data_IF_283916191540
#
_entry.id   IF_283916191540
#
_cell.length_a   1.000
_cell.length_b   1.000
_cell.length_c   1.000
_cell.angle_alpha   90.00
_cell.angle_beta   90.00
_cell.angle_gamma   90.00
#
_symmetry.space_group_name_H-M   'P 1'
#
loop_
_entity.id
_entity.type
_entity.pdbx_description
1 polymer ?
#
# COMPACT_ATOMS: atom_id res chain seq x y z
N UNK A 1 -8.30 -1.17 18.19
CA UNK A 1 -7.12 -1.55 16.84
C UNK A 1 -7.62 -0.58 15.96
N UNK A 2 -7.02 0.41 15.15
CA UNK A 2 -7.34 0.91 14.32
C UNK A 2 -7.79 0.28 12.69
N UNK A 3 -8.68 0.73 12.24
CA UNK A 3 -9.13 -0.16 11.06
C UNK A 3 -7.96 -0.03 10.16
N UNK A 4 -8.20 -1.09 9.24
CA UNK A 4 -7.25 -1.15 8.14
C UNK A 4 -7.66 0.03 6.73
N UNK A 5 -8.94 0.39 6.89
CA UNK A 5 -9.59 1.38 5.94
C UNK A 5 -8.92 2.38 6.30
N UNK A 6 -8.55 2.71 7.36
CA UNK A 6 -8.02 4.12 7.85
C UNK A 6 -6.65 4.36 8.05
N UNK A 7 -6.08 3.31 7.92
CA UNK A 7 -4.65 3.13 7.78
C UNK A 7 -4.18 3.14 6.21
N UNK A 8 -4.89 2.51 5.80
CA UNK A 8 -4.45 2.88 4.17
C UNK A 8 -4.80 4.58 3.75
N UNK A 9 -6.06 4.83 4.23
CA UNK A 9 -6.27 6.41 3.83
C UNK A 9 -4.91 7.33 4.49
N UNK A 10 -4.50 6.84 5.54
CA UNK A 10 -3.53 7.63 6.54
C UNK A 10 -2.26 7.75 5.23
N UNK A 11 -1.79 6.19 4.83
CA UNK A 11 -1.09 6.02 4.46
C UNK A 11 -0.47 6.90 2.99
N UNK A 12 -1.90 6.89 1.85
CA UNK A 12 -2.25 7.92 0.76
C UNK A 12 -1.62 9.57 1.12
N UNK A 13 -2.43 9.59 2.28
CA UNK A 13 -2.29 10.82 2.57
C UNK A 13 -0.80 11.52 3.22
N UNK A 14 -0.27 10.46 3.60
CA UNK A 14 1.06 10.69 4.10
C UNK A 14 2.02 10.89 2.87
N UNK A 15 1.59 9.69 2.13
CA UNK A 15 2.20 10.01 0.91
C UNK A 15 1.97 11.32 0.15
N UNK A 16 1.26 11.54 -0.10
CA UNK A 16 1.06 12.53 -1.08
C UNK A 16 1.32 14.03 -0.16
N UNK A 17 1.65 14.06 1.46
CA UNK A 17 2.28 15.54 1.71
C UNK A 17 3.80 15.03 1.62
N UNK A 18 4.71 14.04 2.05
CA UNK A 18 5.94 13.71 1.70
C UNK A 18 5.90 14.43 0.37
N UNK A 19 5.08 13.99 -1.24
CA UNK A 19 5.75 14.34 -2.10
C UNK A 19 5.44 15.64 -2.45
N UNK A 20 4.81 16.52 -1.97
CA UNK A 20 4.67 18.19 -1.87
C UNK A 20 6.10 18.91 -0.81
N UNK A 21 6.89 18.29 -0.59
CA UNK A 21 8.12 18.62 0.08
C UNK A 21 9.57 18.03 -0.94
N UNK A 22 9.38 17.01 -1.56
CA UNK A 22 10.18 16.76 -2.21
C UNK A 22 10.84 17.81 -3.41
N UNK A 23 12.03 18.20 -3.46
CA UNK A 23 11.84 18.87 -4.31
C UNK A 23 12.03 18.63 -6.03
N UNK A 24 11.52 19.64 -7.01
CA UNK A 24 10.93 18.71 -8.14
C UNK A 24 12.33 18.83 -8.99
N UNK A 25 12.49 17.84 -9.60
CA UNK A 25 13.29 17.52 -10.76
C UNK A 25 12.50 16.10 -11.78
N UNK A 26 13.23 15.95 -12.74
CA UNK A 26 12.94 15.17 -13.27
C UNK A 26 12.56 13.58 -12.87
N UNK A 27 13.89 13.22 -12.26
CA UNK A 27 13.26 11.90 -11.32
C UNK A 27 12.46 11.73 -10.26
N UNK A 28 12.36 12.72 -9.21
CA UNK A 28 11.46 12.99 -8.64
C UNK A 28 9.99 13.02 -9.25
N UNK A 29 9.96 13.34 -10.48
CA UNK A 29 8.75 14.32 -11.26
C UNK A 29 7.86 12.68 -11.49
N UNK A 30 9.25 11.41 -12.20
CA UNK A 30 8.75 10.51 -12.29
C UNK A 30 8.14 9.34 -11.45
N UNK A 31 9.06 9.53 -10.16
CA UNK A 31 9.05 8.30 -9.03
C UNK A 31 7.84 8.68 -8.72
N UNK A 32 7.59 9.77 -7.88
CA UNK A 32 6.35 10.71 -7.14
C UNK A 32 5.30 10.44 -8.02
N UNK A 33 4.90 10.71 -9.32
CA UNK A 33 3.77 10.28 -10.59
C UNK A 33 3.53 8.73 -9.95
N UNK A 34 4.73 7.88 -9.97
CA UNK A 34 4.20 6.61 -9.86
C UNK A 34 3.42 6.43 -8.39
N UNK A 35 4.43 6.33 -7.43
CA UNK A 35 4.18 6.31 -5.70
C UNK A 35 2.62 7.07 -5.45
N UNK A 36 2.33 8.13 -6.09
CA UNK A 36 0.72 8.90 -5.27
C UNK A 36 -0.88 8.00 -6.49
N UNK A 37 -0.10 7.54 -7.06
CA UNK A 37 -1.49 6.38 -7.69
C UNK A 37 -0.85 5.26 -6.94
N UNK A 38 0.16 4.43 -6.68
CA UNK A 38 -0.06 3.00 -6.07
C UNK A 38 -0.33 3.25 -4.50
N UNK A 39 0.50 4.23 -3.89
CA UNK A 39 -0.22 4.22 -2.45
C UNK A 39 -1.87 4.87 -1.93
N UNK A 40 -2.52 5.29 -3.35
CA UNK A 40 -3.96 5.87 -3.01
C UNK A 40 -4.46 4.17 -3.99
N UNK A 41 -4.34 3.46 -4.97
CA UNK A 41 -5.00 2.41 -5.02
C UNK A 41 -4.80 1.59 -4.06
N UNK A 42 -3.57 1.48 -3.03
CA UNK A 42 -3.85 0.30 -1.65
C UNK A 42 -5.04 0.42 -1.12
N UNK A 43 -5.48 1.97 -0.37
CA UNK A 43 -7.03 2.30 -0.03
C UNK A 43 -8.01 1.97 -0.82
N UNK A 44 -8.18 2.46 -2.17
CA UNK A 44 -9.22 2.57 -2.78
C UNK A 44 -9.30 0.71 -3.22
N UNK A 45 -8.68 -0.18 -4.18
CA UNK A 45 -8.89 -1.67 -4.07
C UNK A 45 -8.89 -2.15 -2.44
N UNK A 46 -8.73 -1.89 -1.12
CA UNK A 46 -9.02 -2.86 -0.11
C UNK A 46 -10.54 -2.37 0.14
N UNK A 47 -10.42 -0.65 -0.14
CA UNK A 47 -12.46 -0.38 0.30
C UNK A 47 -13.17 -1.51 -0.93
N UNK A 48 -12.76 -2.08 -2.12
CA UNK A 48 -13.42 -2.30 -2.73
C UNK A 48 -13.12 -4.06 -2.79
N UNK A 49 -12.45 -4.41 -1.92
CA UNK A 49 -12.06 -6.06 -0.98
C UNK A 49 -13.21 -5.95 -0.34
N UNK A 50 -13.66 -5.40 0.42
CA UNK A 50 -14.88 -5.32 1.37
C UNK A 50 -15.86 -4.70 1.38
N UNK A 51 -16.19 -4.97 -0.19
CA UNK A 51 -17.52 -5.18 -1.62
C UNK A 51 -17.35 -6.55 -1.84
N UNK A 52 -16.67 -7.43 -1.60
CA UNK A 52 -16.88 -8.35 -2.53
C UNK A 52 -18.06 -9.70 -2.39
N UNK A 53 -18.40 -9.94 -3.30
CA UNK A 53 -19.36 -10.81 -3.86
C UNK A 53 -18.82 -12.07 -3.03
N UNK A 54 -17.41 -12.94 -2.83
CA UNK A 54 -17.76 -14.36 -2.45
C UNK A 54 -16.50 -14.19 -2.20
N UNK A 55 -15.66 -15.08 -1.40
CA UNK A 55 -14.36 -15.36 -0.48
C UNK A 55 -13.22 -15.38 -2.07
N UNK A 56 -13.68 -16.27 -2.58
CA UNK A 56 -12.68 -15.86 -4.08
C UNK A 56 -12.16 -14.19 -4.31
N UNK A 57 -13.45 -14.15 -4.45
CA UNK A 57 -13.15 -12.38 -4.94
C UNK A 57 -12.47 -11.24 -4.36
N UNK A 58 -12.88 -11.95 -2.78
CA UNK A 58 -12.00 -10.68 -2.11
C UNK A 58 -11.03 -11.49 -1.65
N UNK A 59 -10.49 -12.38 -2.12
CA UNK A 59 -8.53 -12.18 -2.05
C UNK A 59 -8.73 -12.03 -2.97
N UNK A 60 -8.98 -11.81 -4.46
CA UNK A 60 -8.37 -11.64 -6.08
C UNK A 60 -8.33 -10.16 -5.83
N UNK A 61 -9.31 -9.36 -5.15
CA UNK A 61 -8.89 -8.09 -4.43
C UNK A 61 -8.05 -7.48 -3.53
N UNK A 62 -7.94 -8.47 -2.67
CA UNK A 62 -6.97 -8.12 -1.89
C UNK A 62 -5.29 -8.53 -2.96
N UNK A 63 -5.24 -9.04 -3.05
CA UNK A 63 -3.65 -9.47 -4.40
C UNK A 63 -3.79 -8.68 -5.00
N UNK A 64 -4.49 -7.54 -5.38
CA UNK A 64 -4.32 -6.26 -6.09
C UNK A 64 -3.87 -5.29 -5.03
N UNK A 65 -4.31 -5.03 -3.37
CA UNK A 65 -3.86 -4.48 -2.54
C UNK A 65 -2.39 -4.58 -2.32
N UNK A 66 -1.99 -6.17 -2.33
CA UNK A 66 -0.76 -6.24 -2.01
C UNK A 66 0.60 -5.46 -2.79
N UNK A 67 -0.29 -6.18 -4.39
CA UNK A 67 0.75 -5.23 -5.30
C UNK A 67 0.91 -4.31 -5.44
N UNK A 68 0.14 -2.76 -5.03
CA UNK A 68 -0.29 -1.85 -4.69
C UNK A 68 0.60 -1.35 -3.41
N UNK A 69 0.71 -2.42 -2.77
CA UNK A 69 1.64 -1.71 -1.40
C UNK A 69 2.96 -1.62 -1.67
N UNK A 70 3.21 -2.90 -2.01
CA UNK A 70 4.72 -3.43 -2.72
C UNK A 70 5.20 -2.52 -3.49
N UNK A 71 4.92 -1.92 -4.51
CA UNK A 71 5.02 -0.78 -5.42
C UNK A 71 5.41 0.28 -5.14
N UNK A 72 4.23 0.61 -3.61
CA UNK A 72 4.21 1.73 -3.00
C UNK A 72 5.73 1.85 -2.26
N UNK A 73 5.64 1.09 -1.60
CA UNK A 73 6.99 0.52 -0.82
C UNK A 73 7.98 0.95 -1.83
N UNK A 74 8.35 -0.01 -2.66
CA UNK A 74 9.74 -0.43 -3.83
C UNK A 74 9.65 1.95 -4.22
N UNK A 75 8.66 2.31 -4.73
CA UNK A 75 9.13 3.96 -5.11
C UNK A 75 9.57 5.01 -3.59
N UNK A 76 9.16 4.49 -2.33
CA UNK A 76 9.39 5.12 -1.59
C UNK A 76 11.48 4.46 -1.54
N UNK A 77 11.53 3.20 -1.51
CA UNK A 77 12.94 3.08 -1.68
C UNK A 77 13.80 3.63 -2.53
N UNK A 78 12.95 4.47 -3.85
CA UNK A 78 13.95 4.70 -4.57
C UNK A 78 13.79 6.33 -4.60
N UNK A 79 12.76 6.68 -4.00
CA UNK A 79 12.76 8.62 -3.39
C UNK A 79 13.62 8.79 -2.43
N UNK A 80 13.85 7.24 -1.69
CA UNK A 80 15.02 7.89 -0.35
C UNK A 80 16.26 7.85 -0.86
N UNK A 81 16.96 6.99 -2.15
CA UNK A 81 17.96 7.01 -2.61
C UNK A 81 18.49 8.10 -3.73
N UNK A 82 17.33 8.98 -4.05
CA UNK A 82 17.52 9.81 -4.47
C UNK A 82 17.49 11.59 -3.75
N UNK A 83 16.94 10.83 -2.60
CA UNK A 83 16.64 12.29 -1.35
C UNK A 83 16.97 12.28 -0.31
N UNK A 84 18.31 12.17 0.12
CA UNK A 84 18.63 11.20 1.32
C UNK A 84 18.87 12.37 2.33
N UNK A 85 18.39 13.68 2.05
CA UNK A 85 17.83 14.72 3.56
C UNK A 85 16.53 14.39 3.52
N UNK A 86 15.49 13.56 3.17
CA UNK A 86 14.65 13.46 3.63
C UNK A 86 14.40 11.86 3.88
N UNK A 87 15.65 10.95 3.94
CA UNK A 87 15.41 9.54 4.22
C UNK A 87 15.03 9.06 5.68
N UNK A 88 15.10 9.94 6.58
CA UNK A 88 14.14 9.52 7.66
C UNK A 88 12.57 9.56 7.90
N UNK A 89 12.11 10.47 7.16
CA UNK A 89 10.81 10.49 6.81
C UNK A 89 10.37 9.87 5.89
N UNK A 90 11.42 9.29 4.64
CA UNK A 90 10.49 7.96 4.17
C UNK A 90 10.87 6.68 4.16
N UNK A 91 11.48 6.78 5.78
CA UNK A 91 11.74 5.03 6.05
C UNK A 91 10.40 4.59 7.07
N UNK A 92 10.35 6.49 7.66
CA UNK A 92 8.75 6.09 8.34
C UNK A 92 7.64 5.76 7.45
N UNK A 93 7.64 6.55 6.41
CA UNK A 93 6.66 6.10 5.78
C UNK A 93 6.66 5.01 4.77
N UNK A 94 7.65 4.29 4.29
CA UNK A 94 7.92 2.74 4.15
C UNK A 94 7.62 1.77 5.08
N UNK A 95 8.37 1.74 6.15
CA UNK A 95 7.61 1.26 7.22
C UNK A 95 6.24 0.84 7.23
N UNK A 96 5.13 2.05 7.22
CA UNK A 96 3.96 1.55 7.45
C UNK A 96 3.53 1.26 6.00
N UNK A 97 4.10 1.54 5.18
CA UNK A 97 3.69 0.16 4.11
C UNK A 97 4.06 -0.90 3.94
N UNK A 98 4.65 -1.16 4.36
CA UNK A 98 5.42 -2.58 4.71
C UNK A 98 4.56 -3.44 5.75
N UNK A 99 4.48 -2.41 7.13
CA UNK A 99 3.29 -2.99 7.77
C UNK A 99 2.03 -3.27 7.07
N UNK A 100 1.74 -2.12 6.05
CA UNK A 100 0.18 -2.88 5.74
C UNK A 100 0.32 -4.09 4.57
N UNK A 101 1.47 -4.05 3.94
CA UNK A 101 1.52 -5.21 3.14
C UNK A 101 1.15 -6.48 3.56
N UNK A 102 2.15 -6.54 4.65
CA UNK A 102 2.41 -7.80 6.07
C UNK A 102 0.71 -8.25 6.49
N UNK A 103 0.31 -6.96 6.76
CA UNK A 103 -1.58 -7.28 7.59
C UNK A 103 -2.21 -7.67 5.86
N UNK A 104 -2.11 -7.47 4.78
CA UNK A 104 -2.90 -7.96 3.73
C UNK A 104 -2.06 -9.27 3.54
N UNK A 105 -1.09 -9.56 3.66
CA UNK A 105 -0.48 -10.71 3.05
C UNK A 105 -1.38 -12.44 3.98
N UNK A 106 -0.96 -11.35 5.61
CA UNK A 106 -1.76 -12.36 6.57
C UNK A 106 -3.33 -12.64 6.47
N UNK A 107 -3.98 -11.45 5.68
CA UNK A 107 -5.22 -11.63 5.46
C UNK A 107 -6.21 -12.60 4.20
N UNK A 108 -4.81 -12.45 3.07
CA UNK A 108 -5.04 -13.32 2.01
C UNK A 108 -4.84 -14.87 2.37
N UNK A 109 -3.97 -14.72 3.42
CA UNK A 109 -3.68 -16.71 4.10
C UNK A 109 -4.45 -16.99 4.90
N UNK A 110 -5.36 -16.11 5.70
CA UNK A 110 -6.60 -16.59 6.32
C UNK A 110 -7.62 -16.77 6.15
N UNK A 111 -7.86 -15.75 4.42
CA UNK A 111 -8.81 -16.13 4.09
C UNK A 111 -9.29 -17.19 3.02
N UNK A 112 -7.85 -17.71 2.49
CA UNK A 112 -8.09 -18.79 1.99
C UNK A 112 -8.01 -20.47 2.86
N UNK A 113 -6.88 -20.41 4.16
CA UNK A 113 -7.61 -21.74 5.18
C UNK A 113 -8.75 -21.44 5.31
N UNK A 114 -9.70 -20.40 5.95
CA UNK A 114 -11.29 -20.43 5.66
C UNK A 114 -12.09 -20.92 4.57
N UNK A 115 -11.82 -20.87 3.48
CA UNK A 115 -12.42 -21.34 2.02
C UNK A 115 -12.07 -22.94 1.51
N UNK A 116 -10.87 -23.46 2.53
CA UNK A 116 -10.36 -24.62 1.79
C UNK A 116 -11.56 -25.44 3.30
N UNK A 117 -11.68 -25.03 4.53
CA UNK A 117 -12.60 -25.20 6.00
C UNK A 117 -14.08 -25.19 4.90
N UNK A 118 -14.53 -24.91 4.18
CA UNK A 118 -16.34 -24.95 4.22
C UNK A 118 -16.24 -25.52 3.09
N UNK A 119 -15.49 -26.06 2.14
CA UNK A 119 -15.50 -26.91 1.11
C UNK A 119 -15.04 -28.47 1.53
N UNK A 120 -14.14 -29.10 2.90
CA UNK A 120 -14.49 -30.32 3.04
C UNK A 120 -16.06 -30.56 4.21
#
# INVERSE_FOLDING_TARGET
MQDLKERTFAFAVATGKLIRELPYNTVNKAYTGQLIRSSSSVGANYRAARRAKSGADFIYKLKIVEEEADESVYFLELLMVFNPDFKEKISLLAADGVSILKIIVASIITARSGIIKTRE
#
